data_IF_752098295365
#
_entry.id   IF_752098295365
#
_cell.length_a   1.000
_cell.length_b   1.000
_cell.length_c   1.000
_cell.angle_alpha   90.00
_cell.angle_beta   90.00
_cell.angle_gamma   90.00
#
_symmetry.space_group_name_H-M   'P 1'
#
loop_
_entity.id
_entity.type
_entity.pdbx_description
1 polymer ?
#
# COMPACT_ATOMS: atom_id res chain seq x y z
N UNK A 1 34.33 45.21 -105.18
CA UNK A 1 34.44 46.88 -104.69
C UNK A 1 33.61 46.95 -103.64
N UNK A 2 34.18 48.01 -102.36
CA UNK A 2 33.54 48.03 -101.36
C UNK A 2 31.57 48.87 -101.10
N UNK A 3 30.73 48.49 -100.12
CA UNK A 3 30.62 49.47 -98.92
C UNK A 3 29.30 48.49 -98.43
N UNK A 4 29.31 48.63 -97.40
CA UNK A 4 28.14 49.38 -96.12
C UNK A 4 27.06 49.38 -96.15
N UNK A 5 25.90 48.86 -94.98
CA UNK A 5 25.74 49.02 -93.60
C UNK A 5 25.05 48.33 -93.46
N UNK A 6 24.39 47.44 -92.40
CA UNK A 6 23.25 47.59 -91.37
C UNK A 6 22.95 46.21 -90.17
N UNK A 7 23.19 46.73 -89.02
CA UNK A 7 22.50 45.87 -87.90
C UNK A 7 21.28 46.84 -87.30
N UNK A 8 20.72 45.82 -87.00
CA UNK A 8 20.64 45.74 -85.09
C UNK A 8 20.24 44.23 -85.04
N UNK A 9 20.61 43.71 -83.97
CA UNK A 9 20.77 43.62 -82.59
C UNK A 9 19.48 42.89 -81.57
N UNK A 10 20.02 42.68 -81.19
CA UNK A 10 19.21 41.54 -79.32
C UNK A 10 19.01 40.51 -80.13
N UNK A 11 18.97 39.09 -79.51
CA UNK A 11 18.59 38.58 -78.24
C UNK A 11 20.16 37.53 -77.00
N UNK A 12 19.89 38.48 -76.27
CA UNK A 12 20.51 37.46 -75.46
C UNK A 12 19.23 36.53 -74.31
N UNK A 13 19.58 35.24 -74.49
CA UNK A 13 19.12 34.50 -73.94
C UNK A 13 19.43 34.62 -72.17
N UNK A 14 18.73 35.56 -71.24
CA UNK A 14 19.31 35.11 -69.91
C UNK A 14 18.92 34.15 -69.03
N UNK A 15 19.78 33.50 -68.30
CA UNK A 15 19.47 32.67 -67.12
C UNK A 15 18.22 33.65 -66.10
N UNK A 16 17.52 32.64 -65.66
CA UNK A 16 16.27 32.86 -65.11
C UNK A 16 16.65 33.11 -63.76
N UNK A 17 16.02 34.64 -63.05
CA UNK A 17 16.96 35.13 -62.15
C UNK A 17 16.30 34.35 -60.73
N UNK A 18 16.64 33.95 -59.67
CA UNK A 18 16.57 33.65 -58.34
C UNK A 18 15.49 34.27 -57.15
N UNK A 19 14.10 34.70 -58.01
CA UNK A 19 13.77 35.59 -56.92
C UNK A 19 11.83 35.07 -56.38
N UNK A 20 11.64 33.18 -57.00
CA UNK A 20 11.10 32.98 -56.86
C UNK A 20 10.58 31.68 -55.91
N UNK A 21 11.88 31.15 -55.23
CA UNK A 21 11.37 29.86 -54.34
C UNK A 21 11.92 30.58 -52.73
N UNK A 22 12.34 32.11 -52.35
CA UNK A 22 12.36 32.44 -51.23
C UNK A 22 10.88 32.49 -50.79
N UNK A 23 9.64 33.21 -51.43
CA UNK A 23 8.68 33.58 -51.60
C UNK A 23 7.44 32.27 -51.05
N UNK A 24 8.15 31.40 -51.59
CA UNK A 24 7.28 29.70 -51.66
C UNK A 24 7.96 29.38 -50.47
N UNK A 25 9.38 29.10 -49.66
CA UNK A 25 9.52 28.80 -48.52
C UNK A 25 8.61 29.88 -47.58
N UNK A 26 9.20 30.88 -47.49
CA UNK A 26 8.48 31.96 -46.36
C UNK A 26 6.86 31.06 -46.12
N UNK A 27 6.01 30.87 -46.96
CA UNK A 27 4.56 30.81 -47.34
C UNK A 27 4.68 29.34 -46.58
N UNK A 28 5.20 28.45 -46.69
CA UNK A 28 5.21 26.66 -46.02
C UNK A 28 5.80 27.05 -44.41
N UNK A 29 6.77 27.88 -44.68
CA UNK A 29 6.89 28.05 -43.29
C UNK A 29 5.94 28.53 -42.27
N UNK A 30 5.19 29.68 -42.80
CA UNK A 30 4.39 30.32 -42.27
C UNK A 30 2.94 29.33 -42.00
N UNK A 31 2.77 28.73 -42.98
CA UNK A 31 1.80 27.78 -43.22
C UNK A 31 1.96 26.76 -41.74
N UNK A 32 3.02 25.84 -42.05
CA UNK A 32 3.56 25.01 -41.18
C UNK A 32 3.53 25.52 -39.37
N UNK A 33 3.89 26.82 -39.26
CA UNK A 33 3.45 27.56 -37.80
C UNK A 33 2.63 27.70 -37.44
N UNK A 34 1.44 28.05 -38.34
CA UNK A 34 0.19 27.95 -38.04
C UNK A 34 -0.46 26.79 -37.88
N UNK A 35 -0.16 25.70 -38.44
CA UNK A 35 -0.80 24.23 -38.29
C UNK A 35 -0.52 23.90 -37.01
N UNK A 36 1.06 24.28 -36.03
CA UNK A 36 1.70 24.08 -34.75
C UNK A 36 1.11 24.38 -34.32
N UNK A 37 0.82 25.71 -34.42
CA UNK A 37 0.12 26.51 -33.32
C UNK A 37 -1.17 26.15 -32.66
N UNK A 38 -2.37 26.00 -34.10
CA UNK A 38 -3.35 25.12 -34.13
C UNK A 38 -3.70 24.00 -33.26
N UNK A 39 -2.77 22.84 -34.43
CA UNK A 39 -2.30 21.86 -33.26
C UNK A 39 -1.95 21.26 -32.00
N UNK A 40 -1.00 22.40 -31.55
CA UNK A 40 -0.31 22.71 -30.04
C UNK A 40 -1.49 22.93 -29.64
N UNK A 41 -2.32 24.17 -30.00
CA UNK A 41 -3.47 24.66 -29.28
C UNK A 41 -4.53 23.50 -29.01
N UNK A 42 -5.09 22.77 -30.17
CA UNK A 42 -5.78 21.86 -30.04
C UNK A 42 -5.26 20.58 -28.93
N UNK A 43 -4.19 20.12 -29.14
CA UNK A 43 -3.51 19.12 -28.26
C UNK A 43 -3.63 19.51 -26.81
N UNK A 44 -3.70 21.11 -26.36
CA UNK A 44 -3.77 21.67 -25.40
C UNK A 44 -5.01 21.72 -24.67
N UNK A 45 -5.78 21.95 -25.40
CA UNK A 45 -7.20 22.21 -25.28
C UNK A 45 -7.89 20.81 -24.68
N UNK A 46 -7.33 19.82 -25.88
CA UNK A 46 -8.04 18.05 -25.38
C UNK A 46 -7.40 17.22 -24.57
N UNK A 47 -6.02 18.24 -23.99
CA UNK A 47 -5.48 17.42 -23.33
C UNK A 47 -5.38 17.70 -21.57
N UNK A 48 -6.19 18.60 -21.44
CA UNK A 48 -6.03 19.51 -19.90
C UNK A 48 -7.12 18.66 -19.50
N UNK A 49 -6.69 17.76 -18.37
CA UNK A 49 -8.08 17.13 -17.40
C UNK A 49 -9.16 18.15 -17.05
N UNK A 50 -10.73 17.77 -17.58
CA UNK A 50 -11.83 18.22 -16.88
C UNK A 50 -11.78 18.54 -15.93
N UNK A 51 -13.00 19.21 -15.24
CA UNK A 51 -12.49 19.56 -13.86
C UNK A 51 -13.05 18.14 -12.76
N UNK A 52 -13.71 17.44 -13.58
CA UNK A 52 -13.98 15.99 -12.86
C UNK A 52 -12.53 15.09 -12.55
N UNK A 53 -12.14 15.28 -13.72
CA UNK A 53 -10.96 14.14 -13.75
C UNK A 53 -9.66 15.21 -12.79
N UNK A 54 -9.36 16.03 -12.44
CA UNK A 54 -8.96 16.65 -11.47
C UNK A 54 -9.61 16.56 -10.46
N UNK A 55 -10.95 16.81 -9.92
CA UNK A 55 -11.50 16.18 -8.82
C UNK A 55 -10.89 15.30 -8.29
N UNK A 56 -11.15 13.85 -9.24
CA UNK A 56 -10.80 12.29 -9.29
C UNK A 56 -9.38 12.29 -8.76
N UNK A 57 -8.26 13.04 -9.10
CA UNK A 57 -6.91 12.87 -8.58
C UNK A 57 -6.61 13.63 -7.87
N UNK A 58 -7.49 14.29 -7.04
CA UNK A 58 -7.22 14.88 -5.63
C UNK A 58 -8.01 14.16 -4.67
N UNK A 59 -9.33 13.74 -4.99
CA UNK A 59 -9.94 12.47 -3.88
C UNK A 59 -8.73 11.29 -3.82
N UNK A 60 -8.02 11.25 -5.00
CA UNK A 60 -7.51 9.68 -4.99
C UNK A 60 -6.33 10.00 -3.85
N UNK A 61 -5.48 11.32 -4.30
CA UNK A 61 -4.26 11.43 -3.54
C UNK A 61 -4.63 11.50 -2.07
N UNK A 62 -5.68 12.17 -1.70
CA UNK A 62 -6.21 12.20 -0.24
C UNK A 62 -6.50 11.08 0.41
N UNK A 63 -7.40 9.67 -0.49
CA UNK A 63 -7.26 8.63 0.49
C UNK A 63 -6.05 7.74 0.32
N UNK A 64 -5.59 7.86 -0.86
CA UNK A 64 -3.84 7.27 -0.53
C UNK A 64 -3.21 8.26 1.06
N UNK A 65 -2.97 9.46 0.97
CA UNK A 65 -2.48 10.35 2.09
C UNK A 65 -2.86 9.64 3.47
N UNK A 66 -4.50 9.50 3.66
CA UNK A 66 -5.43 9.00 4.91
C UNK A 66 -4.87 7.45 4.81
N UNK A 67 -4.96 6.59 3.79
CA UNK A 67 -4.76 5.16 4.11
C UNK A 67 -3.05 4.98 4.38
N UNK A 68 -2.32 5.63 3.98
CA UNK A 68 -0.75 5.65 4.62
C UNK A 68 -0.41 6.31 6.29
N UNK A 69 -1.40 7.39 6.59
CA UNK A 69 -1.24 7.10 7.76
C UNK A 69 -2.18 6.49 9.04
N UNK A 70 -2.92 5.46 8.10
CA UNK A 70 -3.76 4.36 8.67
C UNK A 70 -3.01 3.32 9.18
N UNK A 71 -1.98 3.10 8.00
CA UNK A 71 -1.21 1.99 8.00
C UNK A 71 -0.21 2.16 9.15
N UNK A 72 0.64 3.33 9.08
CA UNK A 72 1.69 3.79 10.46
C UNK A 72 0.61 3.63 11.87
N UNK A 73 -0.64 3.97 12.27
CA UNK A 73 -1.60 3.71 12.90
C UNK A 73 -1.89 2.32 13.12
N UNK A 74 -2.11 1.52 12.22
CA UNK A 74 -2.53 -0.24 12.59
C UNK A 74 -0.89 -0.59 12.81
N UNK A 75 0.49 -0.23 12.06
CA UNK A 75 1.91 -0.93 12.86
C UNK A 75 1.95 -0.31 14.02
N UNK A 76 1.66 0.43 14.60
CA UNK A 76 1.91 1.60 15.81
C UNK A 76 0.82 0.31 16.80
N UNK A 77 -0.19 0.02 16.40
CA UNK A 77 -1.05 -0.54 17.44
C UNK A 77 -0.51 -1.92 17.51
N UNK A 78 -0.29 -2.59 16.32
CA UNK A 78 0.12 -4.32 16.09
C UNK A 78 1.34 -4.29 17.17
N UNK A 79 2.60 -3.32 17.17
CA UNK A 79 3.61 -3.51 18.33
C UNK A 79 2.94 -3.36 19.20
N UNK A 80 2.38 -2.56 19.79
CA UNK A 80 2.13 -2.41 20.46
C UNK A 80 1.00 -3.90 21.55
N UNK A 81 0.20 -3.76 21.20
CA UNK A 81 -0.73 -5.22 21.36
C UNK A 81 -0.16 -6.66 21.28
N UNK A 82 1.08 -6.67 20.52
CA UNK A 82 1.84 -7.77 20.13
C UNK A 82 2.97 -7.96 21.50
N UNK A 83 3.17 -7.04 22.25
CA UNK A 83 3.76 -6.60 23.58
C UNK A 83 3.18 -7.28 25.05
N UNK A 84 1.68 -6.32 24.81
CA UNK A 84 0.27 -7.51 25.63
C UNK A 84 0.38 -8.57 25.09
N UNK A 85 -0.04 -9.44 24.45
CA UNK A 85 -0.50 -10.81 23.94
C UNK A 85 0.22 -11.79 24.01
N UNK A 86 1.74 -11.54 23.69
CA UNK A 86 2.77 -12.05 23.36
C UNK A 86 2.99 -13.20 25.07
N UNK A 87 2.71 -12.67 25.85
CA UNK A 87 3.30 -12.92 27.44
C UNK A 87 2.18 -13.68 27.97
N UNK A 88 1.02 -13.77 27.23
CA UNK A 88 -0.22 -14.49 27.59
C UNK A 88 -0.35 -15.72 27.09
N UNK A 89 -0.09 -15.63 25.60
CA UNK A 89 -0.25 -16.85 24.46
C UNK A 89 0.97 -18.28 25.16
N UNK A 90 2.23 -17.06 25.41
CA UNK A 90 3.50 -17.39 25.78
C UNK A 90 2.98 -18.51 26.87
N UNK A 91 2.52 -17.61 28.27
CA UNK A 91 1.72 -18.44 29.19
C UNK A 91 0.92 -19.79 28.84
N UNK A 92 -0.29 -19.52 28.46
CA UNK A 92 -1.10 -20.67 28.16
C UNK A 92 -0.50 -21.35 27.03
N UNK A 93 0.65 -21.32 26.90
CA UNK A 93 1.31 -22.48 26.17
C UNK A 93 2.28 -23.54 27.19
N UNK A 94 2.87 -22.84 27.83
CA UNK A 94 3.99 -23.15 28.81
C UNK A 94 3.05 -24.00 29.86
N UNK A 95 1.89 -23.97 29.75
CA UNK A 95 0.78 -24.84 30.79
C UNK A 95 0.50 -23.83 32.14
N UNK A 96 0.20 -23.07 31.95
CA UNK A 96 0.54 -21.84 33.84
C UNK A 96 -0.07 -23.41 34.56
N UNK A 97 0.55 -22.51 36.02
CA UNK A 97 -0.24 -23.11 37.28
C UNK A 97 -1.25 -22.08 37.25
N UNK A 98 -2.49 -23.15 37.89
CA UNK A 98 -4.00 -23.14 38.03
C UNK A 98 -3.64 -21.39 39.04
N UNK A 99 -3.84 -20.41 38.23
CA UNK A 99 -4.10 -19.25 39.07
C UNK A 99 -5.70 -17.91 38.57
N UNK A 100 -6.29 -18.20 39.07
CA UNK A 100 -7.38 -17.49 38.16
C UNK A 100 -7.64 -16.15 38.59
N UNK A 101 -6.68 -15.76 39.61
CA UNK A 101 -6.31 -14.32 39.67
C UNK A 101 -5.63 -13.74 38.21
N UNK A 102 -4.54 -14.32 38.05
CA UNK A 102 -3.78 -13.97 37.15
C UNK A 102 -4.40 -14.55 35.44
N UNK A 103 -5.43 -15.60 35.34
CA UNK A 103 -6.06 -15.35 34.05
C UNK A 103 -7.29 -13.94 34.00
N UNK A 104 -7.75 -13.64 35.03
CA UNK A 104 -8.94 -11.85 35.10
C UNK A 104 -7.86 -11.32 34.61
N UNK A 105 -6.86 -10.81 34.74
CA UNK A 105 -5.95 -10.07 34.60
C UNK A 105 -5.69 -10.29 33.30
N UNK A 106 -5.12 -11.44 32.85
CA UNK A 106 -4.96 -11.27 31.08
C UNK A 106 -6.54 -11.16 30.64
N UNK A 107 -7.47 -11.47 30.95
CA UNK A 107 -8.99 -10.63 30.68
C UNK A 107 -8.77 -9.36 30.45
N UNK A 108 -8.92 -9.11 31.10
CA UNK A 108 -9.06 -7.34 31.67
C UNK A 108 -8.39 -6.86 30.47
N UNK A 109 -6.64 -7.51 30.35
CA UNK A 109 -6.05 -6.92 29.15
C UNK A 109 -5.93 -7.06 27.92
N UNK A 110 -6.80 -8.46 27.74
CA UNK A 110 -7.55 -8.34 25.99
C UNK A 110 -9.01 -8.09 25.96
N UNK A 111 -9.47 -6.90 26.91
CA UNK A 111 -10.61 -6.34 26.47
C UNK A 111 -10.15 -5.20 26.56
N UNK A 112 -9.16 -4.76 26.65
CA UNK A 112 -8.38 -3.21 26.52
C UNK A 112 -7.54 -3.56 25.13
N UNK A 113 -7.10 -4.49 24.43
CA UNK A 113 -6.34 -4.91 23.51
C UNK A 113 -7.60 -4.57 22.43
N UNK A 114 -8.57 -4.89 22.68
CA UNK A 114 -9.66 -5.26 21.61
C UNK A 114 -10.41 -4.18 21.22
N UNK A 115 -9.98 -2.16 22.30
CA UNK A 115 -10.76 -0.98 22.23
C UNK A 115 -10.28 -0.51 20.57
N UNK A 116 -8.89 -0.58 19.93
CA UNK A 116 -8.29 -0.14 18.70
C UNK A 116 -9.91 -0.61 17.76
N UNK A 117 -9.96 -1.70 17.90
CA UNK A 117 -10.76 -2.34 16.67
C UNK A 117 -12.45 -2.32 16.85
N UNK A 118 -13.15 -1.33 17.38
CA UNK A 118 -14.35 -1.46 18.13
C UNK A 118 -14.82 -0.77 16.93
N UNK A 119 -14.07 0.42 16.51
CA UNK A 119 -14.72 1.79 15.64
C UNK A 119 -13.41 1.66 15.23
N UNK A 120 -13.28 0.96 13.81
CA UNK A 120 -11.91 1.12 13.24
C UNK A 120 -11.85 2.30 11.80
N UNK A 121 -11.53 3.55 11.58
CA UNK A 121 -11.45 3.89 10.47
C UNK A 121 -11.54 3.13 9.25
N UNK A 122 -12.54 3.40 8.24
CA UNK A 122 -11.87 2.94 6.71
C UNK A 122 -11.16 2.99 5.72
N UNK A 123 -10.05 2.16 5.77
CA UNK A 123 -9.04 2.05 4.79
C UNK A 123 -9.09 1.52 3.65
N UNK A 124 -7.97 1.07 2.91
CA UNK A 124 -8.12 0.54 1.88
C UNK A 124 -8.17 -1.23 1.80
N UNK A 125 -8.79 -2.01 1.33
CA UNK A 125 -8.72 -3.29 1.19
C UNK A 125 -7.84 -4.14 2.00
N UNK A 126 -6.96 -3.77 1.72
CA UNK A 126 -5.53 -4.68 2.31
C UNK A 126 -5.02 -4.19 3.86
N UNK A 127 -5.47 -2.56 4.03
CA UNK A 127 -5.28 -2.45 5.48
C UNK A 127 -6.18 -2.94 6.11
N UNK A 128 -7.85 -2.84 5.63
CA UNK A 128 -8.86 -3.66 6.36
C UNK A 128 -8.92 -4.84 6.69
N UNK A 129 -7.94 -5.92 5.78
CA UNK A 129 -7.96 -7.68 5.85
C UNK A 129 -6.56 -7.62 7.11
N UNK A 130 -5.96 -6.74 6.85
CA UNK A 130 -4.46 -6.69 7.56
C UNK A 130 -5.39 -6.42 9.59
N UNK A 131 -6.02 -5.20 9.29
CA UNK A 131 -6.79 -5.05 10.79
C UNK A 131 -7.87 -6.14 11.50
N UNK A 132 -8.59 -6.53 10.38
CA UNK A 132 -9.24 -7.66 10.45
C UNK A 132 -8.95 -8.79 11.17
N UNK A 133 -7.97 -9.10 10.61
CA UNK A 133 -6.77 -10.60 10.90
C UNK A 133 -6.28 -10.27 12.03
N UNK A 134 -5.42 -9.52 12.80
CA UNK A 134 -5.25 -8.18 14.18
C UNK A 134 -6.32 -8.68 14.83
N UNK A 135 -7.30 -8.10 14.74
CA UNK A 135 -8.78 -8.13 15.64
C UNK A 135 -9.00 -9.82 16.07
N UNK A 136 -9.70 -10.37 14.53
CA UNK A 136 -9.74 -12.26 15.05
C UNK A 136 -8.35 -12.79 15.96
N UNK A 137 -6.97 -12.52 16.00
CA UNK A 137 -6.16 -13.04 16.64
C UNK A 137 -6.19 -12.73 18.09
N UNK A 138 -6.91 -11.26 18.79
CA UNK A 138 -7.07 -10.50 19.93
C UNK A 138 -8.28 -11.76 20.14
N UNK A 139 -9.25 -11.79 19.56
CA UNK A 139 -10.58 -12.27 20.18
C UNK A 139 -10.44 -13.75 20.11
N UNK A 140 -9.45 -14.46 19.53
CA UNK A 140 -9.15 -15.59 19.75
C UNK A 140 -8.39 -15.80 20.67
N UNK A 141 -7.54 -15.27 21.11
CA UNK A 141 -6.62 -14.86 22.76
C UNK A 141 -7.59 -14.67 23.52
N UNK A 142 -8.58 -14.04 23.35
CA UNK A 142 -9.60 -13.67 24.61
C UNK A 142 -10.56 -15.12 24.65
N UNK A 143 -10.64 -15.85 24.03
CA UNK A 143 -11.51 -17.64 23.87
C UNK A 143 -10.50 -18.13 24.73
N UNK A 144 -9.12 -18.46 24.31
CA UNK A 144 -8.49 -19.25 24.80
C UNK A 144 -8.20 -18.70 26.76
N UNK A 145 -8.31 -17.62 26.84
CA UNK A 145 -8.03 -17.11 28.17
C UNK A 145 -9.39 -17.51 29.23
N UNK A 146 -10.46 -17.36 28.75
CA UNK A 146 -11.99 -17.45 28.90
C UNK A 146 -11.84 -19.17 29.05
N UNK A 147 -11.67 -19.94 28.20
CA UNK A 147 -11.34 -21.54 28.50
C UNK A 147 -10.27 -21.75 29.81
N UNK A 148 -9.35 -21.23 29.64
CA UNK A 148 -8.65 -21.24 31.00
C UNK A 148 -9.25 -21.12 32.16
N UNK A 149 -9.69 -19.71 32.12
CA UNK A 149 -10.22 -19.29 33.83
C UNK A 149 -11.65 -20.42 33.88
N UNK A 150 -12.36 -20.76 33.02
CA UNK A 150 -13.08 -21.88 33.44
C UNK A 150 -12.84 -23.63 33.72
N UNK A 151 -11.51 -23.79 33.42
CA UNK A 151 -10.90 -24.81 33.60
C UNK A 151 -10.23 -24.61 35.35
N UNK A 152 -9.41 -23.21 35.64
CA UNK A 152 -9.40 -22.95 36.77
C UNK A 152 -10.18 -22.99 37.91
N UNK A 153 -11.31 -21.97 37.52
CA UNK A 153 -12.53 -21.83 38.49
C UNK A 153 -13.41 -23.00 38.63
N UNK A 154 -14.00 -24.28 37.35
CA UNK A 154 -14.88 -24.95 37.09
C UNK A 154 -14.65 -26.30 37.70
N UNK A 155 -15.64 -27.32 37.70
CA UNK A 155 -14.91 -28.21 38.22
C UNK A 155 -13.69 -29.37 38.12
N UNK A 156 -13.24 -29.60 39.00
CA UNK A 156 -11.60 -30.54 38.90
C UNK A 156 -11.76 -31.62 37.89
N UNK A 157 -12.87 -32.11 37.31
CA UNK A 157 -12.83 -32.89 36.64
C UNK A 157 -12.75 -32.61 35.14
N UNK A 158 -12.84 -31.41 34.77
CA UNK A 158 -12.98 -30.78 33.38
C UNK A 158 -11.65 -30.35 33.36
N UNK A 159 -10.61 -29.71 34.37
CA UNK A 159 -9.62 -29.14 33.88
C UNK A 159 -8.89 -28.87 33.50
N UNK A 160 -8.61 -30.55 32.78
CA UNK A 160 -7.25 -31.21 32.01
C UNK A 160 -7.69 -30.54 30.57
N UNK A 161 -9.09 -30.85 30.59
CA UNK A 161 -9.90 -30.73 29.18
C UNK A 161 -9.84 -29.38 29.02
N UNK A 162 -10.52 -28.37 29.66
CA UNK A 162 -10.56 -27.22 29.44
C UNK A 162 -8.83 -26.62 29.16
N UNK A 163 -7.75 -26.72 29.98
CA UNK A 163 -6.71 -26.39 29.94
C UNK A 163 -6.03 -26.89 28.40
N UNK A 164 -6.10 -27.77 28.04
CA UNK A 164 -5.92 -28.52 26.51
C UNK A 164 -6.59 -27.49 25.65
N UNK A 165 -7.62 -27.22 25.64
CA UNK A 165 -8.53 -26.19 25.12
C UNK A 165 -8.00 -24.60 24.45
N UNK A 166 -7.76 -24.30 25.68
CA UNK A 166 -7.09 -23.10 25.91
C UNK A 166 -5.52 -23.12 25.38
N UNK A 167 -4.71 -23.97 25.42
CA UNK A 167 -3.58 -24.11 24.58
C UNK A 167 -4.16 -24.26 23.12
N UNK A 168 -4.77 -24.89 22.56
CA UNK A 168 -5.20 -25.25 21.19
C UNK A 168 -5.49 -23.83 20.59
N UNK A 169 -6.01 -23.34 21.42
CA UNK A 169 -6.75 -21.59 21.00
C UNK A 169 -5.65 -20.53 21.05
N UNK A 170 -4.90 -20.86 22.36
CA UNK A 170 -3.40 -20.04 21.72
C UNK A 170 -2.75 -20.11 20.76
N UNK A 171 -2.59 -21.45 20.61
CA UNK A 171 -2.12 -21.76 19.42
C UNK A 171 -2.42 -21.25 18.08
N UNK A 172 -4.27 -21.31 18.34
CA UNK A 172 -4.61 -21.04 17.15
C UNK A 172 -4.52 -19.62 16.67
N UNK A 173 -4.70 -18.66 18.19
CA UNK A 173 -4.61 -16.96 17.75
C UNK A 173 -3.07 -16.81 17.57
N UNK A 174 -2.10 -17.55 17.58
CA UNK A 174 -1.18 -17.03 17.33
C UNK A 174 -0.75 -17.08 15.91
N UNK A 175 -1.36 -18.29 15.73
CA UNK A 175 -1.11 -18.47 13.98
C UNK A 175 -2.01 -17.13 13.40
N UNK A 176 -2.84 -17.21 13.66
CA UNK A 176 -3.89 -15.92 13.10
C UNK A 176 -3.01 -14.51 12.90
N UNK A 177 -2.75 -14.47 14.39
CA UNK A 177 -1.10 -13.03 14.33
C UNK A 177 -0.71 -12.71 13.32
N UNK A 178 -0.19 -14.55 12.96
CA UNK A 178 1.32 -14.31 11.97
C UNK A 178 0.62 -14.47 10.72
N UNK A 179 -0.44 -14.66 10.23
CA UNK A 179 -1.15 -14.26 9.36
C UNK A 179 -1.05 -13.05 8.60
N UNK A 180 -2.03 -11.94 9.73
CA UNK A 180 -2.60 -10.90 10.14
C UNK A 180 -1.08 -10.16 9.91
N UNK A 181 0.10 -10.25 10.63
CA UNK A 181 1.03 -9.56 10.67
C UNK A 181 1.63 -9.93 9.37
N UNK A 182 2.03 -10.71 8.81
CA UNK A 182 2.59 -11.09 7.27
C UNK A 182 1.62 -9.97 6.22
N UNK A 183 0.45 -9.79 6.28
CA UNK A 183 -0.46 -8.92 5.51
C UNK A 183 -0.17 -7.05 5.45
N UNK A 184 0.22 -7.18 7.27
CA UNK A 184 0.78 -5.72 7.79
C UNK A 184 1.98 -5.29 6.48
N UNK A 185 3.12 -6.37 7.18
CA UNK A 185 4.15 -6.46 6.30
C UNK A 185 3.67 -5.89 4.81
N UNK A 186 3.17 -6.54 4.39
CA UNK A 186 3.16 -6.42 2.87
C UNK A 186 2.68 -5.03 2.68
N UNK A 187 1.76 -4.77 2.99
CA UNK A 187 1.46 -3.40 3.04
C UNK A 187 1.69 -2.05 3.41
N UNK A 188 2.98 -2.21 4.32
CA UNK A 188 3.66 -1.66 5.01
C UNK A 188 4.68 -1.33 3.75
N UNK A 189 5.31 -2.21 2.86
CA UNK A 189 6.29 -2.27 1.98
C UNK A 189 5.16 -1.52 1.08
N UNK A 190 4.31 -1.76 0.31
CA UNK A 190 3.32 -1.13 -0.58
C UNK A 190 3.27 0.24 -0.72
N UNK A 191 3.67 0.58 1.16
CA UNK A 191 3.48 2.00 1.42
C UNK A 191 4.53 2.81 1.41
N UNK A 192 5.33 1.89 1.10
CA UNK A 192 6.91 2.50 1.55
C UNK A 192 7.44 2.72 2.49
N UNK A 193 6.98 1.52 4.07
CA UNK A 193 7.78 2.10 4.97
C UNK A 193 8.48 0.95 5.26
N UNK A 194 8.88 -0.07 4.21
CA UNK A 194 9.78 -0.44 4.16
C UNK A 194 9.13 -2.23 5.26
N UNK A 195 9.99 -3.06 5.34
CA UNK A 195 9.22 -4.58 6.51
C UNK A 195 8.90 -3.58 8.05
N UNK A 196 7.82 -4.49 8.49
CA UNK A 196 7.28 -4.24 9.82
C UNK A 196 7.21 -5.37 10.28
N UNK A 197 7.93 -6.29 11.22
CA UNK A 197 8.18 -7.36 11.73
C UNK A 197 7.37 -7.20 12.93
N UNK A 198 5.93 -7.15 12.99
CA UNK A 198 5.25 -7.43 14.47
C UNK A 198 4.58 -8.93 14.41
N UNK A 199 5.20 -10.25 14.14
CA UNK A 199 5.31 -11.23 14.28
C UNK A 199 5.61 -11.38 16.09
N UNK A 200 4.36 -12.64 16.73
CA UNK A 200 4.82 -13.25 17.99
C UNK A 200 6.29 -14.07 17.90
N UNK A 201 6.93 -13.77 18.90
CA UNK A 201 8.28 -14.77 19.36
C UNK A 201 7.73 -16.31 18.86
N UNK A 202 8.93 -16.93 18.27
CA UNK A 202 8.48 -18.31 18.22
C UNK A 202 8.00 -18.45 16.37
N UNK A 203 7.46 -17.94 16.10
CA UNK A 203 6.70 -17.96 14.83
C UNK A 203 7.66 -17.99 13.52
N UNK A 204 9.24 -17.35 13.52
CA UNK A 204 9.98 -17.25 12.62
C UNK A 204 10.03 -18.86 12.31
N UNK A 205 9.27 -19.95 11.73
CA UNK A 205 9.68 -20.68 10.45
C UNK A 205 11.01 -20.16 9.89
N UNK A 206 12.24 -20.88 9.78
CA UNK A 206 13.29 -20.52 9.24
C UNK A 206 13.05 -20.56 8.07
N UNK A 207 13.06 -19.25 7.17
CA UNK A 207 12.66 -19.12 5.88
C UNK A 207 13.49 -17.61 5.49
N UNK A 208 14.39 -17.16 6.51
CA UNK A 208 15.20 -16.19 5.53
C UNK A 208 16.80 -16.67 6.78
N UNK A 209 17.21 -17.99 5.84
CA UNK A 209 18.51 -17.81 6.06
C UNK A 209 19.08 -17.09 4.78
N UNK A 210 19.26 -15.66 5.37
CA UNK A 210 20.28 -14.57 4.44
C UNK A 210 21.47 -15.84 3.37
N UNK A 211 20.93 -15.08 2.33
CA UNK A 211 22.02 -16.18 1.29
C UNK A 211 23.17 -15.31 1.52
N UNK A 212 24.10 -16.08 2.21
CA UNK A 212 25.72 -15.43 2.18
C UNK A 212 26.05 -15.71 0.95
N UNK A 213 26.04 -14.87 -0.09
CA UNK A 213 26.96 -15.44 -1.31
C UNK A 213 28.33 -15.29 -0.56
N UNK A 214 28.43 -16.53 -1.46
CA UNK A 214 29.99 -16.91 -1.88
C UNK A 214 30.34 -16.49 -3.08
#
# INVERSE_FOLDING_TARGET
MSRRTGRPSYLLSASPPPRRRLSRLAVVVAIGLVVALVGGGIGYALGRPDATESTIADLRRAEAKRDAQQITELTATARRLRGEIAPVLDALRAEPTADPQQARQWQQTLLRAAEPFANPPSGSTATNVARGGLRAAVEQTSLAVESYLLAVTGPPAQRAALTALAKRQAEQAAAAWSVAATQLDQVNVDAGHGHQHVYLEGDQHDGAEEGTGG
#
